data_IF_347017807066
#
_entry.id   IF_347017807066
#
_cell.length_a   1.000
_cell.length_b   1.000
_cell.length_c   1.000
_cell.angle_alpha   90.00
_cell.angle_beta   90.00
_cell.angle_gamma   90.00
#
_symmetry.space_group_name_H-M   'P 1'
#
loop_
_entity.id
_entity.type
_entity.pdbx_description
1 polymer ?
#
# COMPACT_ATOMS: atom_id res chain seq x y z
N UNK A 1 30.17 -13.48 7.99
CA UNK A 1 29.53 -12.97 7.05
C UNK A 1 28.26 -13.22 6.74
N UNK A 2 27.12 -13.86 7.76
CA UNK A 2 25.81 -14.42 7.24
C UNK A 2 24.95 -13.00 8.32
N UNK A 3 24.94 -12.00 8.35
CA UNK A 3 23.81 -11.14 8.89
C UNK A 3 22.90 -10.76 8.15
N UNK A 4 21.56 -10.70 8.47
CA UNK A 4 20.70 -10.27 7.51
C UNK A 4 20.28 -8.60 7.90
N UNK A 5 20.46 -7.77 7.40
CA UNK A 5 20.00 -6.65 7.31
C UNK A 5 18.67 -5.90 6.97
N UNK A 6 17.84 -5.27 8.15
CA UNK A 6 16.73 -4.71 7.37
C UNK A 6 16.80 -3.29 7.72
N UNK A 7 17.01 -2.41 6.10
CA UNK A 7 16.77 -1.66 5.56
C UNK A 7 15.59 -0.61 5.86
N UNK A 8 15.60 0.75 6.76
CA UNK A 8 14.41 1.22 7.06
C UNK A 8 13.95 2.32 6.08
N UNK A 9 13.39 2.25 5.19
CA UNK A 9 12.63 3.97 4.18
C UNK A 9 13.30 5.08 4.43
N UNK A 10 12.83 5.59 4.18
CA UNK A 10 13.50 7.27 3.91
C UNK A 10 12.55 8.01 5.31
N UNK A 11 11.91 7.68 5.94
CA UNK A 11 10.74 8.05 7.11
C UNK A 11 11.38 7.04 8.31
N UNK A 12 12.53 6.63 8.25
CA UNK A 12 13.29 5.33 9.05
C UNK A 12 12.73 4.20 10.10
N UNK A 13 11.29 4.25 8.82
CA UNK A 13 10.53 2.83 9.38
C UNK A 13 11.46 1.98 8.94
N UNK A 14 11.37 0.61 9.25
CA UNK A 14 11.36 -0.77 9.16
C UNK A 14 10.33 -1.79 8.06
N UNK A 15 9.01 -0.83 8.27
CA UNK A 15 7.96 -1.45 7.43
C UNK A 15 7.66 -0.52 6.31
N UNK A 16 7.68 -0.85 5.41
CA UNK A 16 6.68 0.47 4.33
C UNK A 16 5.04 -0.04 4.35
N UNK A 17 3.99 0.68 4.51
CA UNK A 17 2.79 0.23 3.97
C UNK A 17 2.82 -0.55 2.54
N UNK A 18 1.74 -1.09 2.28
CA UNK A 18 1.50 -1.55 0.94
C UNK A 18 0.53 -0.76 0.70
N UNK A 19 0.18 1.16 0.68
CA UNK A 19 -0.87 1.48 0.23
C UNK A 19 -0.31 2.65 -1.35
N UNK A 20 -1.02 2.80 -1.65
CA UNK A 20 -1.06 3.79 -2.74
C UNK A 20 -1.99 5.14 -3.00
N UNK A 21 -1.78 6.27 -2.96
CA UNK A 21 -2.47 7.31 -3.29
C UNK A 21 -2.41 8.00 -4.30
N UNK A 22 -3.56 8.43 -5.11
CA UNK A 22 -3.36 9.05 -6.46
C UNK A 22 -4.03 10.40 -5.88
N UNK A 23 -3.25 11.56 -6.21
CA UNK A 23 -3.69 12.79 -5.78
C UNK A 23 -3.65 13.09 -7.82
N UNK A 24 -4.28 14.50 -7.55
CA UNK A 24 -4.32 15.66 -8.86
C UNK A 24 -2.80 15.35 -10.05
N UNK A 25 -1.88 14.95 -8.94
CA UNK A 25 -0.37 15.71 -9.25
C UNK A 25 0.19 14.65 -9.47
N UNK A 26 0.26 13.75 -8.52
CA UNK A 26 1.19 12.97 -8.34
C UNK A 26 0.83 11.71 -7.64
N UNK A 27 1.06 10.84 -7.95
CA UNK A 27 1.47 9.26 -6.78
C UNK A 27 1.85 9.05 -5.36
N UNK A 28 1.32 8.71 -4.56
CA UNK A 28 1.77 8.58 -3.09
C UNK A 28 2.52 7.49 -2.99
N UNK A 29 3.51 6.87 -2.14
CA UNK A 29 3.71 5.89 -2.37
C UNK A 29 3.97 5.34 -0.98
N UNK A 30 3.18 3.90 0.20
CA UNK A 30 3.20 4.16 1.12
C UNK A 30 3.35 4.94 2.70
N UNK A 31 4.63 5.23 3.39
CA UNK A 31 4.68 6.06 4.20
C UNK A 31 3.81 7.47 3.71
N UNK A 32 3.93 8.00 2.82
CA UNK A 32 3.66 9.35 1.86
C UNK A 32 2.30 9.49 2.24
N UNK A 33 1.55 8.00 1.88
CA UNK A 33 -0.10 7.79 1.90
C UNK A 33 -0.64 8.13 3.37
N UNK A 34 -0.43 7.64 4.28
CA UNK A 34 -0.75 7.51 5.74
C UNK A 34 -1.18 9.17 6.25
N UNK A 35 -0.32 9.59 5.89
CA UNK A 35 -0.77 11.13 6.55
C UNK A 35 -2.36 11.56 5.24
N UNK A 36 -2.13 10.59 4.13
CA UNK A 36 -2.76 11.54 2.80
C UNK A 36 -3.88 10.58 2.29
N UNK A 37 -4.90 9.90 3.24
CA UNK A 37 -6.04 8.73 3.18
C UNK A 37 -6.57 9.62 2.38
N UNK A 38 -7.45 9.17 1.06
CA UNK A 38 -7.99 9.62 0.74
C UNK A 38 -9.26 8.22 -0.08
N UNK A 39 -10.34 7.94 0.61
CA UNK A 39 -11.01 7.11 0.46
C UNK A 39 -11.24 6.44 -0.72
N UNK A 40 -11.27 7.43 -1.76
CA UNK A 40 -11.75 7.25 -3.21
C UNK A 40 -10.66 7.01 -3.72
N UNK A 41 -9.60 7.32 -3.65
CA UNK A 41 -8.42 7.27 -4.29
C UNK A 41 -7.05 6.99 -3.97
N UNK A 42 -7.32 5.91 -2.61
CA UNK A 42 -6.32 5.09 -2.00
C UNK A 42 -6.55 3.82 -2.30
N UNK A 43 -5.38 3.56 -2.75
CA UNK A 43 -5.83 1.83 -2.93
C UNK A 43 -4.91 0.81 -1.64
N UNK A 44 -5.12 -0.08 -0.97
CA UNK A 44 -5.43 -1.01 -0.07
C UNK A 44 -5.49 -2.17 -0.35
N UNK A 45 -4.96 -3.42 0.36
CA UNK A 45 -5.07 -4.57 0.27
C UNK A 45 -4.87 -5.34 -0.97
N UNK A 46 -4.32 -4.54 -2.25
CA UNK A 46 -3.96 -4.88 -3.30
C UNK A 46 -3.51 -6.80 -3.54
N UNK A 47 -2.74 -7.19 -2.21
CA UNK A 47 -1.91 -8.28 -2.34
C UNK A 47 -3.23 -9.61 -2.30
N UNK A 48 -4.67 -8.92 -1.62
CA UNK A 48 -5.98 -9.76 -1.28
C UNK A 48 -6.43 -9.89 -2.57
N UNK A 49 -6.09 -9.63 -3.44
CA UNK A 49 -7.09 -9.02 -4.71
C UNK A 49 -5.98 -9.64 -5.84
N UNK A 50 -4.68 -9.55 -6.22
CA UNK A 50 -3.97 -9.98 -7.11
C UNK A 50 -4.50 -11.72 -7.17
N UNK A 51 -4.23 -12.51 -8.39
CA UNK A 51 -4.80 -13.30 -8.77
C UNK A 51 -6.26 -14.13 -8.41
N UNK A 52 -7.20 -12.64 -8.15
CA UNK A 52 -8.32 -13.46 -7.52
C UNK A 52 -9.80 -12.31 -8.89
N UNK A 53 -10.51 -13.40 -9.41
CA UNK A 53 -11.28 -12.66 -10.36
C UNK A 53 -12.78 -11.86 -9.58
N UNK A 54 -12.86 -11.06 -10.37
CA UNK A 54 -13.73 -9.93 -9.63
C UNK A 54 -15.00 -10.40 -9.04
N UNK A 55 -15.58 -11.93 -9.51
CA UNK A 55 -17.04 -12.39 -8.46
C UNK A 55 -16.56 -12.67 -6.99
N UNK A 56 -14.89 -13.58 -7.40
CA UNK A 56 -14.57 -13.79 -5.45
C UNK A 56 -14.31 -12.65 -5.26
N UNK A 57 -13.92 -11.18 -5.61
CA UNK A 57 -13.39 -10.27 -4.84
C UNK A 57 -15.05 -9.77 -4.34
N UNK A 58 -16.11 -9.95 -4.60
CA UNK A 58 -17.28 -8.69 -4.28
C UNK A 58 -17.57 -9.38 -3.01
N UNK A 59 -17.12 -10.22 -2.20
CA UNK A 59 -17.08 -10.64 -0.57
C UNK A 59 -16.66 -9.50 0.26
N UNK A 60 -15.39 -8.77 -0.44
CA UNK A 60 -14.49 -8.02 0.28
C UNK A 60 -15.28 -6.59 -0.15
N UNK A 61 -16.09 -6.32 -0.86
CA UNK A 61 -16.81 -4.97 -0.84
C UNK A 61 -18.18 -5.12 0.31
N UNK A 62 -17.74 -4.39 1.30
CA UNK A 62 -18.54 -3.98 2.05
C UNK A 62 -19.61 -3.17 1.43
#
# INVERSE_FOLDING_TARGET
NSHIEIIANNSGNRKTPSCDTFTSDEQLVGNETIDKIYPKNTIISLKRMMDRIFIILKKYQL
#
